data_IF_548756556812
#
_entry.id   IF_548756556812
#
_cell.length_a   1.000
_cell.length_b   1.000
_cell.length_c   1.000
_cell.angle_alpha   90.00
_cell.angle_beta   90.00
_cell.angle_gamma   90.00
#
_symmetry.space_group_name_H-M   'P 1'
#
loop_
_entity.id
_entity.type
_entity.pdbx_description
1 polymer ?
#
# COMPACT_ATOMS: atom_id res chain seq x y z
N UNK A 1 -6.05 -11.14 21.95
CA UNK A 1 -5.32 -10.68 20.38
C UNK A 1 -4.90 -9.42 20.02
N UNK A 2 -3.91 -9.56 20.12
CA UNK A 2 -2.46 -7.92 20.33
C UNK A 2 -2.96 -7.62 18.88
N UNK A 3 -2.73 -8.35 17.87
CA UNK A 3 -2.61 -7.22 16.49
C UNK A 3 -4.12 -7.14 16.39
N UNK A 4 -4.74 -6.02 15.64
CA UNK A 4 -6.15 -5.82 15.40
C UNK A 4 -6.20 -4.92 13.90
N UNK A 5 -6.45 -5.30 12.93
CA UNK A 5 -6.67 -4.41 11.81
C UNK A 5 -7.85 -3.98 11.47
N UNK A 6 -8.35 -3.05 11.54
CA UNK A 6 -9.61 -1.73 11.05
C UNK A 6 -9.83 -1.31 9.84
N UNK A 7 -11.05 -0.90 9.54
CA UNK A 7 -11.11 0.15 8.12
C UNK A 7 -10.32 1.19 8.68
N UNK A 8 -9.56 2.35 8.08
CA UNK A 8 -8.88 3.10 8.66
C UNK A 8 -9.86 4.45 8.50
N UNK A 9 -10.80 4.90 8.01
CA UNK A 9 -11.79 5.81 7.50
C UNK A 9 -11.77 6.65 9.08
N UNK A 10 -12.03 6.03 10.25
CA UNK A 10 -11.86 7.15 11.33
C UNK A 10 -11.02 7.22 12.13
N UNK A 11 -9.69 6.86 11.38
CA UNK A 11 -8.65 7.10 11.49
C UNK A 11 -7.73 8.31 10.52
N UNK A 12 -7.98 9.24 10.49
CA UNK A 12 -7.41 10.05 9.28
C UNK A 12 -6.00 10.43 10.05
N UNK A 13 -5.81 10.64 11.02
CA UNK A 13 -4.93 11.64 11.55
C UNK A 13 -3.80 10.66 11.91
N UNK A 14 -3.90 9.31 12.55
CA UNK A 14 -3.34 8.22 12.31
C UNK A 14 -2.71 7.76 11.08
N UNK A 15 -3.51 7.90 9.89
CA UNK A 15 -2.72 7.32 8.60
C UNK A 15 -2.18 8.54 7.77
N UNK A 16 -2.20 9.80 8.10
CA UNK A 16 -1.16 10.70 7.62
C UNK A 16 0.24 10.72 8.59
N UNK A 17 0.15 10.33 9.66
CA UNK A 17 1.17 10.50 10.16
C UNK A 17 2.08 8.54 9.53
N UNK A 18 1.20 7.44 9.60
CA UNK A 18 1.86 6.70 9.07
C UNK A 18 1.89 6.58 7.38
N UNK A 19 1.39 7.36 6.20
CA UNK A 19 1.70 7.98 5.20
C UNK A 19 3.34 8.89 5.59
N UNK A 20 3.25 9.51 6.17
CA UNK A 20 4.66 10.61 6.28
C UNK A 20 5.47 9.89 6.59
N UNK A 21 5.67 8.75 7.65
CA UNK A 21 6.86 7.97 7.78
C UNK A 21 6.85 6.97 6.82
N UNK A 22 6.07 6.60 6.17
CA UNK A 22 6.38 5.74 4.51
C UNK A 22 7.02 6.94 3.40
N UNK A 23 6.47 8.03 3.28
CA UNK A 23 6.87 8.27 2.18
C UNK A 23 8.57 9.41 2.20
N UNK A 24 8.63 9.70 3.70
CA UNK A 24 10.10 9.87 3.97
C UNK A 24 10.97 8.75 4.04
N UNK A 25 10.85 7.37 4.35
CA UNK A 25 11.61 6.28 4.34
C UNK A 25 12.09 6.41 2.47
N UNK A 26 10.96 6.33 1.70
CA UNK A 26 11.15 6.04 0.56
C UNK A 26 12.22 7.23 -0.34
N UNK A 27 11.67 8.44 0.02
CA UNK A 27 12.57 9.35 -0.20
C UNK A 27 14.05 9.48 0.26
N UNK A 28 13.82 8.94 1.71
CA UNK A 28 15.66 8.94 1.53
C UNK A 28 15.99 7.61 1.06
N UNK A 29 15.53 6.53 0.51
CA UNK A 29 16.01 5.83 -0.27
C UNK A 29 16.22 5.58 -1.65
N UNK A 30 15.50 6.87 -2.13
CA UNK A 30 15.47 7.51 -3.45
C UNK A 30 14.84 8.43 -3.78
N UNK A 31 16.08 9.68 -3.33
CA UNK A 31 15.36 11.28 -3.40
C UNK A 31 14.35 11.85 -4.64
N UNK A 32 14.40 11.39 -5.75
CA UNK A 32 13.53 11.33 -7.08
C UNK A 32 11.95 10.75 -6.72
N UNK A 33 11.91 10.18 -5.58
CA UNK A 33 10.66 9.80 -5.38
C UNK A 33 10.04 10.94 -5.08
N UNK A 34 10.41 12.07 -4.60
CA UNK A 34 9.99 13.06 -3.93
C UNK A 34 8.87 13.95 -5.12
N UNK A 35 9.38 13.54 -6.32
CA UNK A 35 9.08 14.32 -7.63
C UNK A 35 7.66 13.98 -8.60
N UNK A 36 7.89 11.95 -7.71
CA UNK A 36 6.99 11.26 -8.04
C UNK A 36 5.67 11.05 -7.40
N UNK A 37 5.61 11.71 -6.24
CA UNK A 37 4.98 11.67 -5.26
C UNK A 37 3.73 13.30 -5.38
N UNK A 38 4.50 14.19 -5.94
CA UNK A 38 4.64 15.55 -7.09
C UNK A 38 2.98 14.94 -8.11
N UNK A 39 3.56 14.38 -8.93
CA UNK A 39 2.86 13.94 -10.27
C UNK A 39 1.54 12.77 -9.45
N UNK A 40 1.64 12.42 -8.12
CA UNK A 40 0.96 11.85 -8.12
C UNK A 40 -0.29 12.70 -7.05
N UNK A 41 -0.47 13.28 -6.81
CA UNK A 41 -0.90 14.31 -6.25
C UNK A 41 -1.08 14.05 -4.79
N UNK A 42 -0.02 13.52 -3.88
CA UNK A 42 -0.08 12.72 -2.93
C UNK A 42 -0.77 13.83 -2.10
N UNK A 43 -0.51 15.51 -1.66
CA UNK A 43 -0.72 16.13 -1.03
C UNK A 43 -2.89 16.30 -1.09
N UNK A 44 -2.80 16.47 -1.80
CA UNK A 44 -4.43 15.93 -1.82
C UNK A 44 -5.20 14.84 -1.66
N UNK A 45 -4.30 13.57 -1.89
CA UNK A 45 -4.35 12.47 -1.72
C UNK A 45 -4.78 12.27 0.09
N UNK A 46 -3.71 13.01 0.62
CA UNK A 46 -4.35 13.46 2.17
C UNK A 46 -5.51 13.76 2.93
N UNK A 47 -5.77 14.74 1.90
CA UNK A 47 -6.75 15.82 2.15
C UNK A 47 -8.51 15.10 2.02
N UNK A 48 -8.36 14.04 1.00
CA UNK A 48 -9.53 13.21 0.22
C UNK A 48 -9.21 11.77 0.42
N UNK A 49 -9.17 11.13 1.25
CA UNK A 49 -8.07 9.35 1.75
C UNK A 49 -9.57 8.72 0.95
N UNK A 50 -11.07 9.16 1.63
CA UNK A 50 -12.09 8.75 0.60
C UNK A 50 -12.25 8.21 -0.61
N UNK A 51 -12.15 9.71 -1.07
CA UNK A 51 -11.44 9.66 -2.66
C UNK A 51 -11.34 8.63 -3.16
N UNK A 52 -9.94 8.19 -2.71
CA UNK A 52 -8.85 7.43 -3.60
C UNK A 52 -9.03 5.97 -3.44
N UNK A 53 -9.53 5.87 -2.05
CA UNK A 53 -9.35 4.80 -1.19
C UNK A 53 -10.74 4.31 -0.40
N UNK A 54 -11.98 4.85 -1.18
CA UNK A 54 -13.27 4.52 -0.42
C UNK A 54 -13.89 3.69 -0.77
N UNK A 55 -14.85 3.19 -0.08
CA UNK A 55 -15.87 2.03 -0.63
C UNK A 55 -17.04 2.75 -1.39
N UNK A 56 -17.20 2.13 -2.09
CA UNK A 56 -17.31 0.57 -2.02
C UNK A 56 -15.76 -0.26 -2.90
N UNK A 57 -15.56 0.97 -3.89
CA UNK A 57 -14.66 -0.01 -4.64
C UNK A 57 -12.98 -0.15 -3.94
N UNK A 58 -12.71 1.09 -3.17
CA UNK A 58 -11.18 0.77 -2.48
C UNK A 58 -11.45 0.13 -1.00
N UNK A 59 -9.83 0.49 -0.75
CA UNK A 59 -9.79 -0.45 0.92
C UNK A 59 -9.02 0.86 1.67
N UNK A 60 -9.08 0.99 2.76
CA UNK A 60 -7.99 1.40 3.45
C UNK A 60 -7.77 1.10 4.91
N UNK A 61 -6.71 0.24 5.31
CA UNK A 61 -6.78 -0.40 6.87
C UNK A 61 -5.76 0.38 7.61
N UNK A 62 -6.08 0.29 8.62
CA UNK A 62 -4.65 0.23 10.08
C UNK A 62 -4.29 -0.89 10.81
N UNK A 63 -3.37 -0.69 11.18
CA UNK A 63 -2.72 -2.15 11.98
C UNK A 63 -2.58 -1.23 13.31
N UNK A 64 -3.22 -1.99 14.38
CA UNK A 64 -2.83 -1.58 15.74
C UNK A 64 -2.10 -3.03 16.77
N UNK A 65 -0.77 -3.01 17.17
CA UNK A 65 -0.09 -4.12 17.72
C UNK A 65 -0.19 -3.88 19.28
N UNK A 66 -0.47 -4.61 20.37
CA UNK A 66 -0.88 -4.50 21.77
C UNK A 66 -1.48 -2.88 21.90
N UNK A 67 -2.40 -2.24 21.33
CA UNK A 67 -3.02 -1.10 21.19
C UNK A 67 -1.64 0.36 20.76
N UNK A 68 -0.72 -0.44 19.90
CA UNK A 68 -0.08 0.64 19.13
C UNK A 68 -0.11 0.84 18.01
N UNK A 69 -0.17 1.89 16.99
CA UNK A 69 0.13 2.48 16.02
C UNK A 69 1.10 1.82 15.05
N UNK A 70 0.74 0.68 14.31
CA UNK A 70 2.01 -0.37 13.88
C UNK A 70 1.85 -0.36 12.31
N UNK A 71 1.02 0.08 11.48
CA UNK A 71 0.77 -0.02 9.86
C UNK A 71 -0.31 0.31 9.29
N UNK A 72 -0.25 -0.22 8.20
CA UNK A 72 -1.65 0.95 6.77
C UNK A 72 -1.04 -0.11 5.86
N UNK A 73 -2.44 -0.01 4.77
CA UNK A 73 -2.42 -0.52 3.44
C UNK A 73 -3.50 -0.09 2.76
N UNK A 74 -3.66 0.42 1.71
CA UNK A 74 -4.64 0.72 0.75
C UNK A 74 -5.14 0.04 -0.23
N UNK A 75 -6.04 0.14 -0.58
CA UNK A 75 -6.54 -0.27 -2.08
C UNK A 75 -6.89 0.52 -2.67
N UNK A 76 -6.98 0.55 -4.13
CA UNK A 76 -7.57 1.69 -4.68
C UNK A 76 -8.01 1.12 -6.30
N UNK A 77 -9.27 1.25 -6.93
CA UNK A 77 -9.97 1.20 -7.95
C UNK A 77 -8.95 2.09 -9.18
N UNK A 78 -8.06 0.78 -10.51
CA UNK A 78 -7.83 1.41 -11.70
C UNK A 78 -9.08 1.02 -12.62
N UNK A 79 -9.51 0.23 -12.92
CA UNK A 79 -10.76 0.36 -13.86
C UNK A 79 -11.49 -0.89 -13.76
N UNK A 80 -12.64 -1.56 -13.88
CA UNK A 80 -13.30 -2.61 -13.67
C UNK A 80 -12.57 -3.92 -13.17
N UNK A 81 -10.95 -4.03 -13.82
CA UNK A 81 -10.94 -5.77 -13.55
C UNK A 81 -9.76 -5.65 -12.53
N UNK A 82 -8.89 -3.57 -12.75
CA UNK A 82 -7.85 -3.68 -12.34
C UNK A 82 -7.83 -3.11 -10.70
N UNK A 83 -7.35 -3.29 -9.68
CA UNK A 83 -7.25 -2.82 -8.46
C UNK A 83 -5.41 -2.39 -8.36
N UNK A 84 -5.03 -1.48 -7.25
CA UNK A 84 -3.95 -1.38 -7.04
C UNK A 84 -3.70 -1.20 -5.54
N UNK A 85 -2.34 -1.95 -5.06
CA UNK A 85 -2.42 -1.88 -3.62
C UNK A 85 -1.35 -0.63 -3.44
N UNK A 86 -1.80 -0.05 -2.65
CA UNK A 86 -0.45 1.09 -2.14
C UNK A 86 -0.26 1.30 -0.64
N UNK A 87 0.65 1.82 -0.24
CA UNK A 87 0.79 2.22 0.85
C UNK A 87 0.85 1.11 2.10
N UNK A 88 1.70 0.21 1.19
CA UNK A 88 2.17 -0.71 2.69
C UNK A 88 3.07 -0.17 3.14
N UNK A 89 3.01 -0.39 4.82
CA UNK A 89 3.86 0.23 5.36
C UNK A 89 3.72 -0.12 6.97
N UNK A 90 4.84 -0.75 7.46
CA UNK A 90 4.95 -1.32 8.70
C UNK A 90 5.94 -0.48 9.42
N UNK A 91 5.53 -0.15 10.80
CA UNK A 91 6.81 0.91 11.64
C UNK A 91 7.75 -0.53 12.03
N UNK A 92 9.07 0.63 11.90
CA UNK A 92 10.47 -0.36 12.00
C UNK A 92 10.16 -1.19 13.37
N UNK A 93 9.73 -0.34 14.41
CA UNK A 93 9.55 -1.23 15.69
C UNK A 93 8.52 -2.51 15.96
N UNK A 94 7.83 -3.02 14.67
CA UNK A 94 6.51 -3.88 14.76
C UNK A 94 6.88 -4.64 13.77
N UNK A 95 8.19 -4.83 13.17
CA UNK A 95 8.52 -5.48 11.98
C UNK A 95 8.95 -7.09 12.20
N UNK A 96 8.98 -7.92 12.01
CA UNK A 96 9.19 -9.57 12.06
C UNK A 96 7.66 -10.21 13.10
N UNK A 97 6.80 -9.58 12.75
CA UNK A 97 5.67 -10.27 13.62
C UNK A 97 4.53 -10.47 12.32
N UNK A 98 4.66 -10.53 11.52
CA UNK A 98 3.73 -10.81 10.36
C UNK A 98 2.38 -9.62 9.95
N UNK A 99 3.07 -8.67 10.18
CA UNK A 99 2.13 -7.49 10.40
C UNK A 99 1.67 -7.22 8.73
N UNK A 100 2.74 -7.15 8.32
CA UNK A 100 2.66 -6.39 6.70
C UNK A 100 2.20 -7.75 5.87
N UNK A 101 2.44 -9.57 6.15
CA UNK A 101 1.92 -10.65 5.48
C UNK A 101 -0.10 -10.14 5.35
N UNK A 102 -0.30 -10.24 7.00
CA UNK A 102 -1.80 -9.87 7.57
C UNK A 102 -2.70 -8.49 6.25
N UNK A 103 -1.98 -7.73 6.75
CA UNK A 103 -2.63 -6.55 5.79
C UNK A 103 -2.53 -7.03 4.49
N UNK A 104 -1.42 -7.44 3.63
CA UNK A 104 -1.60 -8.10 2.70
C UNK A 104 -2.31 -9.08 1.64
N UNK A 105 -3.07 -10.11 3.04
CA UNK A 105 -3.66 -10.89 3.16
C UNK A 105 -5.23 -10.26 3.08
N UNK A 106 -5.51 -9.34 3.74
CA UNK A 106 -6.83 -8.83 4.25
C UNK A 106 -7.24 -8.29 2.78
N UNK A 107 -5.91 -7.54 1.95
CA UNK A 107 -6.36 -6.46 0.90
C UNK A 107 -6.74 -7.24 -0.69
N UNK A 108 -6.18 -8.40 -0.50
CA UNK A 108 -5.80 -9.84 -1.20
C UNK A 108 -7.71 -10.67 -1.20
N UNK A 109 -8.10 -10.59 0.05
CA UNK A 109 -8.97 -11.26 0.17
C UNK A 109 -10.40 -10.07 0.01
N UNK A 110 -10.29 -9.02 0.32
CA UNK A 110 -11.41 -7.87 -0.30
C UNK A 110 -11.23 -7.50 -1.77
N UNK A 111 -10.29 -7.58 -2.01
CA UNK A 111 -10.33 -7.64 -4.02
C UNK A 111 -10.95 -8.66 -4.62
N UNK A 112 -10.42 -10.00 -4.16
CA UNK A 112 -11.11 -10.86 -4.36
C UNK A 112 -12.84 -10.97 -4.42
N UNK A 113 -13.00 -10.47 -3.40
CA UNK A 113 -15.09 -10.28 -3.14
C UNK A 113 -15.35 -8.68 -3.64
N UNK A 114 -14.92 -7.72 -3.96
CA UNK A 114 -15.15 -6.79 -4.70
C UNK A 114 -15.33 -7.46 -6.13
N UNK A 115 -14.17 -8.23 -6.64
CA UNK A 115 -14.28 -8.49 -8.23
C UNK A 115 -13.61 -8.32 -9.00
N UNK A 116 -12.35 -7.88 -8.94
CA UNK A 116 -11.28 -7.55 -9.42
C UNK A 116 -10.41 -8.81 -10.03
N UNK A 117 -10.33 -8.60 -11.07
CA UNK A 117 -9.35 -10.04 -11.71
C UNK A 117 -7.79 -9.47 -11.40
N UNK A 118 -7.30 -8.88 -11.53
CA UNK A 118 -6.01 -8.35 -11.52
C UNK A 118 -5.64 -7.57 -10.36
N UNK A 119 -4.61 -7.69 -9.17
CA UNK A 119 -4.20 -6.70 -8.21
C UNK A 119 -2.66 -5.65 -9.03
N UNK A 120 -2.20 -4.66 -9.40
CA UNK A 120 -0.89 -4.14 -9.49
C UNK A 120 -0.62 -3.73 -8.23
N UNK A 121 0.73 -3.69 -8.25
CA UNK A 121 1.73 -2.33 -7.46
C UNK A 121 2.85 -1.97 -8.19
N UNK A 122 3.24 -0.74 -7.99
CA UNK A 122 5.10 -0.54 -8.11
C UNK A 122 5.49 -0.45 -6.66
N UNK A 123 6.93 -1.03 -6.44
CA UNK A 123 7.59 -0.46 -5.65
C UNK A 123 9.16 -0.50 -5.95
N UNK A 124 9.96 0.09 -4.95
CA UNK A 124 11.41 0.42 -4.84
C UNK A 124 12.36 -0.72 -5.03
N UNK A 125 13.32 -1.09 -5.66
CA UNK A 125 14.22 -2.10 -5.20
C UNK A 125 15.24 -2.37 -3.98
N UNK A 126 15.39 -1.71 -3.24
CA UNK A 126 15.77 -1.47 -1.68
C UNK A 126 14.52 -2.03 -0.92
N UNK A 127 13.29 -1.85 -1.32
CA UNK A 127 12.34 -2.78 -0.46
C UNK A 127 12.29 -4.47 -0.56
N UNK A 128 13.10 -4.76 -0.44
CA UNK A 128 13.54 -6.28 -0.70
C UNK A 128 12.03 -7.04 0.35
N UNK A 129 12.38 -6.87 1.49
CA UNK A 129 11.33 -7.77 2.49
C UNK A 129 9.91 -7.40 1.74
N UNK A 130 9.50 -6.38 1.10
CA UNK A 130 8.04 -6.23 0.57
C UNK A 130 8.37 -6.82 -0.72
N UNK A 131 9.37 -7.02 -1.09
CA UNK A 131 9.56 -7.66 -2.94
C UNK A 131 9.46 -8.89 -2.32
N UNK A 132 9.86 -9.68 -1.54
CA UNK A 132 9.93 -11.06 -0.96
C UNK A 132 8.12 -11.26 -0.60
N UNK A 133 7.58 -10.71 0.34
CA UNK A 133 6.61 -10.66 0.52
C UNK A 133 5.66 -11.00 -0.50
N UNK A 134 5.75 -10.29 -1.40
CA UNK A 134 4.56 -10.00 -2.69
C UNK A 134 4.75 -11.18 -3.17
N UNK A 135 6.07 -11.53 -3.46
CA UNK A 135 6.69 -12.69 -4.42
C UNK A 135 5.96 -14.14 -3.82
N UNK A 136 5.75 -14.08 -2.33
CA UNK A 136 5.22 -15.02 -1.79
C UNK A 136 3.71 -15.51 -1.98
N UNK A 137 2.93 -14.54 -2.25
CA UNK A 137 1.53 -14.78 -2.77
C UNK A 137 1.52 -14.58 -4.10
N UNK A 138 2.34 -14.82 -5.22
CA UNK A 138 1.62 -14.91 -6.62
C UNK A 138 2.30 -13.90 -7.47
N UNK A 139 2.62 -12.29 -6.66
CA UNK A 139 3.10 -11.45 -7.68
C UNK A 139 4.14 -12.02 -8.30
N UNK A 140 3.95 -11.20 -9.88
CA UNK A 140 5.57 -11.42 -10.85
C UNK A 140 5.27 -10.17 -11.28
N UNK A 141 7.13 -9.98 -11.89
CA UNK A 141 7.09 -8.48 -12.17
C UNK A 141 6.36 -8.79 -13.88
N UNK A 142 5.83 -7.19 -14.03
CA UNK A 142 5.45 -6.56 -15.30
C UNK A 142 6.21 -5.28 -15.79
N UNK A 143 5.96 -5.41 -17.25
CA UNK A 143 6.16 -3.58 -17.88
C UNK A 143 5.99 -2.60 -17.34
N UNK A 144 6.31 -1.40 -17.07
CA UNK A 144 5.41 -0.15 -16.45
C UNK A 144 4.37 -0.16 -16.95
N UNK A 145 3.13 0.31 -15.92
CA UNK A 145 1.78 0.78 -16.30
C UNK A 145 1.44 2.36 -15.46
N UNK A 146 2.23 2.71 -15.59
CA UNK A 146 1.96 3.95 -15.23
C UNK A 146 3.84 5.04 -15.80
N UNK A 147 3.11 6.74 -15.74
CA UNK A 147 3.83 7.58 -15.79
C UNK A 147 5.15 8.00 -14.73
N UNK A 148 5.53 6.80 -13.88
CA UNK A 148 6.17 7.18 -13.08
C UNK A 148 8.12 7.73 -13.41
N UNK A 149 7.97 8.74 -13.10
CA UNK A 149 10.06 9.14 -13.23
C UNK A 149 10.95 8.55 -13.00
N UNK A 150 10.32 7.58 -11.82
CA UNK A 150 11.54 6.74 -11.28
C UNK A 150 11.85 5.33 -12.10
N UNK A 151 12.91 5.39 -13.05
CA UNK A 151 13.35 4.73 -14.34
C UNK A 151 13.46 2.77 -12.85
N UNK A 152 13.93 3.05 -12.01
CA UNK A 152 14.36 2.09 -10.70
C UNK A 152 13.10 1.43 -10.63
N UNK A 153 11.82 2.12 -10.84
CA UNK A 153 10.19 1.11 -9.99
C UNK A 153 10.43 -0.68 -10.94
N UNK A 154 9.99 -0.58 -9.43
CA UNK A 154 10.08 -2.56 -10.13
C UNK A 154 8.10 -2.73 -10.38
N UNK A 155 7.36 -3.02 -11.28
CA UNK A 155 5.86 -3.33 -11.34
C UNK A 155 5.37 -4.90 -10.84
N UNK A 156 4.49 -5.17 -10.59
CA UNK A 156 3.82 -6.40 -10.56
C UNK A 156 2.47 -6.38 -10.25
N UNK A 157 1.97 -7.48 -10.48
CA UNK A 157 0.92 -7.85 -10.57
C UNK A 157 0.38 -9.23 -9.87
N UNK A 158 -0.70 -9.56 -9.41
CA UNK A 158 -1.51 -11.05 -9.18
C UNK A 158 -2.36 -10.80 -9.79
N UNK A 159 -2.71 -12.50 -10.39
CA UNK A 159 -4.28 -12.96 -10.89
C UNK A 159 -4.74 -13.02 -9.84
N UNK A 160 -6.10 -12.71 -9.17
CA UNK A 160 -6.77 -13.08 -8.43
C UNK A 160 -8.10 -14.01 -8.47
#
# INVERSE_FOLDING_TARGET
MELKILPAYDFSKEVRILFSEYTEMLIAGDRSFQKYLELQNYDEELDHLDIKYGLPDGRLYIAFYHGELAGCIGLRKIDEWNCEMKRLYVRPAFRGKHIGSQLVQQIIKDAKEIGYSYMLLDTLPFLKSAIDLYKTYGFYEIPSYNDSPMNTSIYMKLDL
#
